data_IF_831243307813
#
_entry.id   IF_831243307813
#
_cell.length_a   1.000
_cell.length_b   1.000
_cell.length_c   1.000
_cell.angle_alpha   90.00
_cell.angle_beta   90.00
_cell.angle_gamma   90.00
#
_symmetry.space_group_name_H-M   'P 1'
#
loop_
_entity.id
_entity.type
_entity.pdbx_description
1 polymer ?
#
# COMPACT_ATOMS: atom_id res chain seq x y z
N UNK A 1 -1.76 9.24 -9.60
CA UNK A 1 -2.29 7.74 -9.44
C UNK A 1 -2.85 7.25 -8.14
N UNK A 2 -1.95 7.05 -7.27
CA UNK A 2 -2.34 5.87 -5.52
C UNK A 2 -3.10 7.25 -5.14
N UNK A 3 -3.69 8.57 -4.69
CA UNK A 3 -4.84 9.06 -4.18
C UNK A 3 -5.63 8.75 -4.98
N UNK A 4 -6.03 8.74 -6.67
CA UNK A 4 -7.39 8.37 -7.30
C UNK A 4 -7.49 6.90 -6.78
N UNK A 5 -6.75 6.20 -7.17
CA UNK A 5 -7.36 5.18 -6.69
C UNK A 5 -7.63 4.75 -5.22
N UNK A 6 -6.53 5.23 -4.31
CA UNK A 6 -7.43 5.20 -2.98
C UNK A 6 -9.04 5.77 -2.45
N UNK A 7 -9.27 6.76 -3.74
CA UNK A 7 -10.34 7.35 -3.85
C UNK A 7 -11.46 6.03 -4.01
N UNK A 8 -11.21 5.92 -5.23
CA UNK A 8 -12.16 4.65 -5.77
C UNK A 8 -12.46 3.80 -4.82
N UNK A 9 -11.46 3.15 -4.53
CA UNK A 9 -11.52 2.12 -3.65
C UNK A 9 -11.45 1.86 -1.87
N UNK A 10 -10.93 3.11 -1.24
CA UNK A 10 -11.58 2.95 -0.08
C UNK A 10 -12.58 3.20 0.21
N UNK A 11 -13.68 2.38 1.45
CA UNK A 11 -14.90 2.51 2.18
C UNK A 11 -14.43 2.21 3.87
N UNK A 12 -15.61 3.07 4.23
CA UNK A 12 -15.97 3.63 5.71
C UNK A 12 -15.37 2.48 6.88
N UNK A 13 -14.39 2.31 7.36
CA UNK A 13 -13.94 1.69 8.73
C UNK A 13 -13.11 0.41 7.90
N UNK A 14 -12.27 0.70 6.43
CA UNK A 14 -11.25 0.07 6.19
C UNK A 14 -9.95 0.06 7.09
N UNK A 15 -9.12 -0.98 7.12
CA UNK A 15 -7.99 -1.25 7.17
C UNK A 15 -6.63 -1.24 6.35
N UNK A 16 -6.41 -0.24 6.24
CA UNK A 16 -5.04 0.37 5.27
C UNK A 16 -3.43 -0.23 5.60
N UNK A 17 -3.06 -0.42 4.73
CA UNK A 17 -1.60 -0.66 5.22
C UNK A 17 -0.70 0.41 3.87
N UNK A 18 0.15 1.49 4.36
CA UNK A 18 0.86 2.23 3.51
C UNK A 18 2.13 1.62 3.25
N UNK A 19 2.56 1.09 2.24
CA UNK A 19 4.23 0.57 2.85
C UNK A 19 5.68 1.36 1.64
N UNK A 20 6.05 2.23 2.74
CA UNK A 20 7.09 3.31 2.03
C UNK A 20 6.12 4.25 2.58
N UNK A 21 5.68 4.43 3.42
CA UNK A 21 5.41 5.85 3.73
C UNK A 21 5.52 7.17 3.47
N UNK A 22 6.82 6.97 4.17
CA UNK A 22 7.43 8.29 3.07
C UNK A 22 7.10 9.81 4.26
N UNK A 23 6.63 10.56 3.42
CA UNK A 23 5.74 11.66 4.38
C UNK A 23 4.35 11.41 4.64
N UNK A 24 3.83 10.14 4.84
CA UNK A 24 2.98 9.63 5.24
C UNK A 24 1.65 10.49 4.37
N UNK A 25 1.61 10.70 3.18
CA UNK A 25 0.74 11.29 2.09
C UNK A 25 -0.71 10.31 2.30
N UNK A 26 -0.29 9.54 1.43
CA UNK A 26 -1.10 8.27 1.48
C UNK A 26 -1.88 8.00 2.32
N UNK A 27 -1.35 7.67 3.42
CA UNK A 27 -1.84 7.35 5.31
C UNK A 27 -2.98 8.46 5.19
N UNK A 28 -2.57 9.69 5.09
CA UNK A 28 -3.40 10.67 5.74
C UNK A 28 -4.49 10.95 4.58
N UNK A 29 -4.22 10.36 3.50
CA UNK A 29 -5.28 10.55 2.58
C UNK A 29 -6.77 9.21 2.89
N UNK A 30 -5.90 8.48 3.03
CA UNK A 30 -6.79 6.77 3.50
C UNK A 30 -7.60 7.19 4.57
N UNK A 31 -7.04 7.84 5.99
CA UNK A 31 -8.22 8.31 6.82
C UNK A 31 -9.41 9.39 6.60
N UNK A 32 -8.89 10.71 5.14
CA UNK A 32 -9.92 11.06 5.22
C UNK A 32 -10.53 10.57 4.17
N UNK A 33 -10.20 10.08 3.34
CA UNK A 33 -11.41 9.06 2.30
C UNK A 33 -12.00 7.63 3.58
N UNK A 34 -11.92 7.74 4.72
CA UNK A 34 -12.81 6.77 5.62
C UNK A 34 -12.05 5.69 6.18
N UNK A 35 -11.18 5.65 6.01
CA UNK A 35 -10.49 4.40 6.58
C UNK A 35 -10.67 4.43 8.04
N UNK A 36 -10.62 3.39 8.51
CA UNK A 36 -10.75 3.85 10.32
C UNK A 36 -9.07 3.38 11.05
N UNK A 37 -8.81 2.03 10.84
CA UNK A 37 -6.95 1.87 10.68
C UNK A 37 -5.84 2.08 9.90
N UNK A 38 -4.80 2.68 10.09
CA UNK A 38 -3.77 2.36 9.32
C UNK A 38 -2.71 2.77 9.58
N UNK A 39 -1.72 1.30 9.01
CA UNK A 39 -0.64 1.26 9.39
C UNK A 39 0.55 1.65 8.41
N UNK A 40 1.38 2.45 8.41
CA UNK A 40 2.29 2.89 8.36
C UNK A 40 3.68 2.45 8.02
N UNK A 41 4.37 2.19 7.18
CA UNK A 41 5.37 1.54 7.47
C UNK A 41 6.17 2.22 6.63
N UNK A 42 7.88 2.85 6.66
CA UNK A 42 8.94 2.71 6.50
C UNK A 42 10.10 1.92 6.50
N UNK A 43 11.11 1.88 6.00
CA UNK A 43 12.50 1.32 6.88
C UNK A 43 13.52 2.67 7.20
N UNK A 44 13.07 4.00 6.83
CA UNK A 44 14.01 5.06 6.86
C UNK A 44 13.66 5.73 8.03
N UNK A 45 14.15 6.33 9.08
CA UNK A 45 13.78 6.87 10.05
C UNK A 45 13.38 8.05 9.69
N UNK A 46 13.93 8.94 9.30
CA UNK A 46 13.25 10.22 8.86
C UNK A 46 12.14 10.28 7.73
N UNK A 47 11.92 9.51 7.76
CA UNK A 47 10.18 9.22 6.29
C UNK A 47 9.51 8.62 7.88
N UNK A 48 9.44 8.04 8.23
CA UNK A 48 8.74 8.00 9.55
C UNK A 48 8.79 8.65 11.00
N UNK A 49 10.14 9.72 11.17
CA UNK A 49 9.51 11.23 11.79
C UNK A 49 8.43 12.15 10.67
N UNK A 50 8.64 11.88 9.73
CA UNK A 50 7.96 12.96 8.81
C UNK A 50 6.64 12.54 8.61
N UNK A 51 6.49 11.09 8.81
CA UNK A 51 4.59 10.33 8.67
C UNK A 51 4.37 11.47 9.75
N UNK A 52 4.92 10.65 10.80
CA UNK A 52 4.03 11.12 12.65
C UNK A 52 4.10 12.27 13.09
N UNK A 53 4.88 13.49 11.93
CA UNK A 53 4.66 14.70 12.08
C UNK A 53 3.62 14.76 11.49
N UNK A 54 3.32 14.74 10.09
CA UNK A 54 2.03 14.63 9.11
C UNK A 54 1.05 14.49 9.90
N UNK A 55 0.73 13.28 10.37
CA UNK A 55 -0.30 12.83 10.53
C UNK A 55 -0.77 13.56 11.74
N UNK A 56 -0.09 13.89 13.09
CA UNK A 56 -0.77 14.98 13.98
C UNK A 56 -1.17 16.29 13.58
N UNK A 57 0.07 16.73 12.50
CA UNK A 57 -0.82 18.03 11.82
C UNK A 57 -1.97 18.50 11.27
N UNK A 58 -2.31 16.92 10.40
CA UNK A 58 -3.26 16.69 10.00
C UNK A 58 -5.04 16.28 11.25
N UNK A 59 -4.47 16.59 11.68
CA UNK A 59 -5.14 16.14 13.91
C UNK A 59 -6.42 14.77 13.11
N UNK A 60 -5.54 13.55 12.72
CA UNK A 60 -6.20 12.57 12.14
C UNK A 60 -6.95 12.23 13.55
N UNK A 61 -8.56 11.44 13.40
CA UNK A 61 -8.99 10.87 14.53
C UNK A 61 -9.30 9.38 13.92
N UNK A 62 -8.44 8.89 13.85
CA UNK A 62 -8.00 7.24 13.81
C UNK A 62 -7.22 6.66 14.03
N UNK A 63 -7.20 5.05 14.18
CA UNK A 63 -6.07 4.35 14.36
C UNK A 63 -5.36 4.23 13.82
N UNK A 64 -3.84 5.01 14.10
CA UNK A 64 -2.92 5.04 13.22
C UNK A 64 -1.53 4.49 13.84
N UNK A 65 -1.11 3.41 13.67
CA UNK A 65 0.28 2.95 13.75
C UNK A 65 1.28 3.26 12.69
N UNK A 66 2.47 3.73 13.29
CA UNK A 66 3.76 4.13 12.44
C UNK A 66 4.76 3.55 13.13
N UNK A 67 5.45 2.36 11.89
CA UNK A 67 6.29 1.89 12.11
C UNK A 67 7.75 1.76 11.38
N UNK A 68 8.86 1.86 11.76
CA UNK A 68 9.88 1.76 11.41
C UNK A 68 10.08 0.33 10.85
N UNK A 69 9.78 -0.31 10.15
CA UNK A 69 9.97 -1.56 9.49
C UNK A 69 9.19 -1.80 8.37
N UNK A 70 9.59 -3.45 8.20
CA UNK A 70 8.73 -3.76 6.76
C UNK A 70 7.74 -5.25 6.56
N UNK A 71 7.35 -5.63 5.99
CA UNK A 71 7.22 -7.00 5.81
C UNK A 71 7.79 -8.26 5.63
N UNK A 72 7.83 -9.19 6.04
CA UNK A 72 6.40 -9.82 7.61
C UNK A 72 6.53 -8.61 8.33
N UNK A 73 5.55 -8.09 9.28
CA UNK A 73 5.60 -7.98 10.64
C UNK A 73 4.55 -8.23 11.68
N UNK A 74 4.22 -8.67 12.88
CA UNK A 74 3.35 -9.57 13.71
C UNK A 74 2.77 -7.87 13.87
N UNK A 75 2.37 -7.02 13.41
CA UNK A 75 1.65 -5.91 13.44
C UNK A 75 0.38 -5.95 12.33
N UNK A 76 1.17 -6.76 11.48
CA UNK A 76 0.57 -7.08 10.32
C UNK A 76 -0.30 -8.06 9.90
N UNK A 77 -0.79 -9.07 10.19
CA UNK A 77 -1.17 -10.39 10.35
C UNK A 77 -1.51 -10.73 8.60
N UNK A 78 -1.61 -11.87 8.63
CA UNK A 78 -2.49 -12.84 7.22
C UNK A 78 -3.70 -12.10 7.27
N UNK A 79 -4.10 -11.95 5.96
CA UNK A 79 -5.80 -11.51 5.62
C UNK A 79 -5.77 -10.13 6.64
N UNK A 80 -5.14 -9.72 6.95
CA UNK A 80 -5.90 -8.44 8.03
C UNK A 80 -6.27 -7.08 6.94
N UNK A 81 -5.56 -6.80 6.29
CA UNK A 81 -6.33 -5.54 5.39
C UNK A 81 -6.99 -5.63 4.54
N UNK A 82 -7.71 -4.30 4.39
CA UNK A 82 -8.97 -4.31 2.89
C UNK A 82 -7.85 -3.72 2.08
N UNK A 83 -7.48 -2.62 2.51
CA UNK A 83 -6.65 -2.11 0.98
C UNK A 83 -4.71 -2.14 1.67
N UNK A 84 -3.40 -2.53 0.63
CA UNK A 84 -2.24 -1.84 0.96
C UNK A 84 -1.90 -1.34 -0.61
N UNK A 85 -1.33 -0.03 0.10
CA UNK A 85 -0.95 0.83 -0.94
C UNK A 85 0.30 0.72 -0.62
N UNK A 86 1.35 1.15 -2.15
CA UNK A 86 2.87 0.76 -1.88
C UNK A 86 3.30 1.53 -2.96
N UNK A 87 3.75 2.92 -2.58
CA UNK A 87 4.26 3.70 -3.75
C UNK A 87 6.13 3.73 -3.75
N UNK A 88 6.28 2.38 -4.19
CA UNK A 88 8.38 2.43 -3.98
C UNK A 88 8.89 1.83 -5.27
N UNK A 89 10.03 1.06 -5.03
CA UNK A 89 10.84 0.78 -6.18
C UNK A 89 10.54 -0.21 -6.68
N UNK A 90 10.47 -0.76 -7.62
CA UNK A 90 9.69 -1.86 -8.73
C UNK A 90 10.48 -3.23 -8.27
N UNK A 91 11.93 -3.32 -7.57
CA UNK A 91 12.57 -4.39 -7.40
C UNK A 91 12.18 -4.92 -5.70
N UNK A 92 12.03 -3.43 -4.89
CA UNK A 92 10.86 -4.28 -3.31
C UNK A 92 9.35 -4.37 -3.52
N UNK A 93 9.09 -4.10 -4.57
CA UNK A 93 7.72 -4.91 -4.86
C UNK A 93 7.18 -6.11 -5.39
N UNK A 94 8.64 -6.36 -6.11
CA UNK A 94 8.70 -7.71 -6.80
C UNK A 94 9.02 -8.90 -5.17
N UNK A 95 9.69 -7.92 -4.52
CA UNK A 95 10.72 -9.15 -3.52
C UNK A 95 9.36 -9.18 -2.36
N UNK A 96 8.80 -8.47 -2.50
CA UNK A 96 7.29 -8.37 -1.18
C UNK A 96 6.08 -8.72 -2.10
N UNK A 97 6.11 -8.94 -2.89
CA UNK A 97 4.58 -9.72 -3.68
C UNK A 97 4.04 -10.11 -2.94
N UNK A 98 4.39 -11.70 -2.57
CA UNK A 98 4.02 -12.94 -1.96
C UNK A 98 3.48 -12.28 -0.35
N UNK A 99 4.23 -11.36 0.58
CA UNK A 99 3.99 -10.91 1.77
C UNK A 99 2.72 -10.04 1.69
N UNK A 100 2.43 -8.75 0.41
CA UNK A 100 1.34 -8.33 -0.12
C UNK A 100 0.11 -9.29 0.06
N UNK A 101 0.24 -9.76 -0.68
CA UNK A 101 -0.66 -10.88 -1.37
C UNK A 101 -1.03 -11.85 0.10
N UNK A 102 -0.18 -11.75 0.86
CA UNK A 102 -0.71 -12.91 2.08
C UNK A 102 -1.39 -11.43 3.30
N UNK A 103 -0.67 -10.30 3.14
CA UNK A 103 -1.13 -8.95 3.91
C UNK A 103 -2.29 -8.95 3.84
N UNK A 104 -3.31 -8.98 2.73
CA UNK A 104 -4.50 -8.35 2.25
C UNK A 104 -6.04 -9.77 2.60
N UNK A 105 -6.76 -9.17 2.81
CA UNK A 105 -7.89 -9.90 2.66
C UNK A 105 -8.37 -10.49 0.81
N UNK A 106 -8.97 -11.64 1.41
CA UNK A 106 -9.73 -12.05 0.00
C UNK A 106 -10.16 -11.18 -0.85
N UNK A 107 -11.12 -10.52 -0.35
CA UNK A 107 -12.20 -9.64 -0.66
C UNK A 107 -11.05 -8.08 -0.96
N UNK A 108 -9.61 -7.82 -0.02
CA UNK A 108 -9.37 -6.80 -0.52
C UNK A 108 -8.57 -6.79 -1.78
N UNK A 109 -7.45 -5.32 -1.30
CA UNK A 109 -6.93 -5.05 -3.00
C UNK A 109 -5.43 -4.14 -2.56
N UNK A 110 -4.41 -5.23 -3.71
CA UNK A 110 -3.47 -4.04 -3.23
C UNK A 110 -2.60 -3.56 -4.48
N UNK A 111 -2.63 -1.82 -3.97
CA UNK A 111 -2.31 -1.22 -5.05
C UNK A 111 -0.44 -0.71 -4.99
N UNK A 112 0.13 -1.17 -6.37
CA UNK A 112 1.47 -0.80 -6.05
C UNK A 112 1.85 0.24 -7.48
N UNK A 113 2.83 1.41 -6.72
CA UNK A 113 2.93 2.36 -7.86
C UNK A 113 4.67 2.40 -7.71
N UNK A 114 5.19 3.63 -8.73
CA UNK A 114 7.10 3.67 -8.52
C UNK A 114 7.21 2.58 -9.29
N UNK A 115 6.32 2.44 -10.52
CA UNK A 115 6.73 1.28 -11.52
C UNK A 115 7.26 1.83 -12.69
N UNK A 116 8.47 1.19 -13.25
CA UNK A 116 8.81 1.68 -14.49
C UNK A 116 8.54 0.90 -15.80
N UNK A 117 8.06 1.57 -17.09
CA UNK A 117 7.62 0.87 -17.72
C UNK A 117 8.77 -0.59 -18.10
N UNK A 118 9.91 -0.25 -18.35
CA UNK A 118 10.55 -1.75 -18.36
C UNK A 118 10.61 -2.72 -17.08
N UNK A 119 9.96 -2.76 -16.22
CA UNK A 119 9.99 -3.14 -15.15
C UNK A 119 8.10 -3.80 -15.18
N UNK A 120 7.36 -3.43 -15.70
CA UNK A 120 6.50 -3.90 -15.20
C UNK A 120 5.78 -5.07 -15.46
N UNK A 121 6.34 -5.70 -16.39
CA UNK A 121 6.16 -7.38 -16.65
C UNK A 121 6.58 -8.14 -15.49
N UNK A 122 8.15 -7.85 -15.31
CA UNK A 122 8.49 -7.77 -14.29
C UNK A 122 8.07 -8.36 -12.55
N UNK A 123 7.21 -7.03 -12.66
CA UNK A 123 5.73 -6.83 -11.33
C UNK A 123 4.97 -7.33 -11.49
N UNK A 124 4.06 -7.65 -12.91
CA UNK A 124 3.22 -8.62 -12.65
C UNK A 124 3.22 -9.61 -12.56
N UNK A 125 4.81 -10.31 -13.21
CA UNK A 125 4.45 -12.14 -12.73
C UNK A 125 5.03 -11.96 -11.92
N UNK A 126 5.55 -11.21 -10.68
CA UNK A 126 5.89 -11.44 -9.50
C UNK A 126 4.65 -11.73 -8.35
N UNK A 127 3.32 -10.64 -9.06
CA UNK A 127 2.34 -11.20 -8.48
C UNK A 127 1.65 -12.57 -8.56
N UNK A 128 1.34 -13.00 -9.74
CA UNK A 128 1.12 -13.85 -10.71
C UNK A 128 1.34 -15.26 -10.00
N UNK A 129 2.73 -15.00 -10.19
CA UNK A 129 3.36 -16.38 -9.47
C UNK A 129 3.10 -17.16 -7.99
N UNK A 130 2.11 -15.83 -7.43
CA UNK A 130 1.37 -15.73 -6.12
C UNK A 130 -0.01 -15.97 -6.09
N UNK A 131 -0.16 -16.02 -7.43
CA UNK A 131 -1.69 -16.28 -6.87
C UNK A 131 -2.91 -14.82 -6.76
N UNK A 132 -1.70 -13.75 -7.40
CA UNK A 132 -2.10 -12.47 -7.71
C UNK A 132 -2.86 -11.73 -8.83
N UNK A 133 -4.25 -11.68 -9.00
CA UNK A 133 -4.88 -11.20 -10.52
C UNK A 133 -4.55 -9.75 -10.30
N UNK A 134 -4.46 -9.18 -12.17
CA UNK A 134 -4.61 -8.06 -12.05
C UNK A 134 -5.77 -7.33 -12.53
N UNK A 135 -6.35 -6.41 -11.63
CA UNK A 135 -7.30 -5.98 -12.00
C UNK A 135 -7.33 -4.71 -13.35
N UNK A 136 -6.73 -3.70 -12.80
CA UNK A 136 -6.28 -3.08 -13.32
C UNK A 136 -4.58 -2.21 -13.42
N UNK A 137 -4.52 -1.52 -14.60
CA UNK A 137 -3.15 -1.05 -14.56
C UNK A 137 -3.53 0.15 -15.22
N UNK A 138 -2.66 1.64 -14.70
CA UNK A 138 -2.72 3.08 -15.05
C UNK A 138 -1.32 3.34 -15.40
N UNK A 139 -1.05 3.93 -16.23
CA UNK A 139 0.04 4.42 -16.79
C UNK A 139 -0.16 5.87 -17.35
N UNK A 140 1.10 6.65 -16.33
CA UNK A 140 1.03 8.40 -16.33
C UNK A 140 2.87 8.33 -16.90
N UNK A 141 2.83 9.11 -17.74
CA UNK A 141 4.48 9.21 -18.98
C UNK A 141 5.16 7.60 -18.73
N UNK A 142 5.96 7.63 -18.07
CA UNK A 142 6.89 6.15 -18.04
C UNK A 142 6.35 5.47 -16.72
N UNK A 143 5.43 5.90 -15.62
CA UNK A 143 5.11 5.32 -14.15
C UNK A 143 3.90 4.57 -14.41
N UNK A 144 3.84 3.83 -14.02
CA UNK A 144 2.37 2.20 -13.89
C UNK A 144 1.91 2.49 -12.53
N UNK A 145 1.06 2.20 -12.49
CA UNK A 145 0.35 1.50 -11.19
C UNK A 145 -0.21 0.26 -11.60
N UNK A 146 -0.43 -0.49 -10.68
CA UNK A 146 -0.90 -2.04 -10.73
C UNK A 146 -2.09 -1.64 -9.14
N UNK A 147 -3.47 -2.69 -9.59
CA UNK A 147 -4.63 -3.00 -8.82
C UNK A 147 -4.21 -4.48 -9.27
N UNK A 148 -4.35 -4.95 -7.87
CA UNK A 148 -4.62 -6.24 -7.77
C UNK A 148 -5.09 -6.95 -6.71
N UNK A 149 -5.77 -8.33 -6.90
CA UNK A 149 -6.54 -8.98 -5.88
C UNK A 149 -5.73 -9.89 -5.84
N UNK A 150 -6.15 -10.81 -4.61
CA UNK A 150 -5.67 -12.32 -4.44
C UNK A 150 -6.38 -13.04 -5.10
N UNK A 151 -6.43 -14.25 -6.04
CA UNK A 151 -7.52 -15.15 -6.39
C UNK A 151 -7.48 -16.52 -5.29
N UNK A 152 -8.12 -16.42 -5.21
CA UNK A 152 -7.98 -18.17 -4.02
C UNK A 152 -7.82 -19.29 -4.32
#
# INVERSE_FOLDING_TARGET
MCLEALENHIDNEDSVLDLGSGSGILSIASFMLGASNVISMDIDEDSIKSTKRNISLAKIKGNSLVLKSSLPNFNVPYSSQDIIVANISSEIIISLSKMLLDAVKSSGLVIVSGILDEKILDVIKSFENYGGQILNQKKINDWNLLEIKKNY
#
